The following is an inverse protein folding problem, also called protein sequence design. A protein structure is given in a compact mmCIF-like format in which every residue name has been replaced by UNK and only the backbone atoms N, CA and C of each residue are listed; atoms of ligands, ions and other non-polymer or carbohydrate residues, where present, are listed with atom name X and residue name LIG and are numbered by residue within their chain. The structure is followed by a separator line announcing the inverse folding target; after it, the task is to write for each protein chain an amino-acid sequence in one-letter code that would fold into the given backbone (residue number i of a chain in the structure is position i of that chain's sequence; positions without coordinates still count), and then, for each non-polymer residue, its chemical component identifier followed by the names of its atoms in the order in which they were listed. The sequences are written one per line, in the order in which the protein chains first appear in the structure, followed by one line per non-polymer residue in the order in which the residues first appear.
data_IF_668833910463
#
_entry.id   IF_668833910463
#
_cell.length_a   1.000
_cell.length_b   1.000
_cell.length_c   1.000
_cell.angle_alpha   90.00
_cell.angle_beta   90.00
_cell.angle_gamma   90.00
#
_symmetry.space_group_name_H-M   'P 1'
#
loop_
_entity.id
_entity.type
_entity.pdbx_description
1 polymer ?
#
# COMPACT_ATOMS: atom_id res chain seq x y z
N UNK A 1 -13.01 14.86 13.39
CA UNK A 1 -12.34 13.78 13.97
C UNK A 1 -11.85 14.09 15.02
N UNK A 2 -11.00 15.13 14.77
CA UNK A 2 -10.55 15.37 17.04
C UNK A 2 -11.41 16.01 17.99
N UNK A 3 -12.51 16.95 17.32
CA UNK A 3 -13.72 16.99 18.29
C UNK A 3 -14.75 15.81 18.80
N UNK A 4 -14.92 14.64 18.01
CA UNK A 4 -15.41 13.45 17.93
C UNK A 4 -14.27 12.23 19.35
N UNK A 5 -12.96 12.54 18.66
CA UNK A 5 -11.96 11.46 19.74
C UNK A 5 -11.91 12.40 20.72
N UNK A 6 -12.19 13.46 21.18
CA UNK A 6 -12.52 13.71 22.59
C UNK A 6 -13.28 13.46 23.47
N UNK A 7 -14.14 13.20 22.34
CA UNK A 7 -15.79 12.91 23.96
C UNK A 7 -15.06 11.60 24.03
N UNK A 8 -14.35 10.67 24.02
CA UNK A 8 -14.47 9.46 24.28
C UNK A 8 -13.18 9.15 24.80
N UNK A 9 -11.72 9.79 24.89
CA UNK A 9 -10.70 9.75 25.77
C UNK A 9 -10.96 9.93 26.72
N UNK A 10 -9.87 9.89 27.67
CA UNK A 10 -9.53 10.19 28.69
C UNK A 10 -8.38 11.32 29.16
N UNK A 11 -7.46 11.09 28.16
CA UNK A 11 -7.06 12.43 27.54
C UNK A 11 -7.47 13.15 26.40
N UNK A 12 -7.73 14.52 26.50
CA UNK A 12 -7.72 15.04 25.29
C UNK A 12 -7.11 15.14 24.43
N UNK A 13 -6.79 14.82 23.01
CA UNK A 13 -5.91 15.06 22.23
C UNK A 13 -5.82 16.60 21.32
N UNK A 14 -5.06 17.08 20.97
CA UNK A 14 -5.44 18.69 20.82
C UNK A 14 -4.58 18.18 18.95
N UNK A 15 -4.77 19.39 18.71
CA UNK A 15 -3.62 19.27 17.13
C UNK A 15 -2.32 19.24 17.04
N UNK A 16 -1.58 19.41 18.38
CA UNK A 16 -0.24 19.45 18.26
C UNK A 16 0.50 17.87 18.95
N UNK A 17 -0.82 17.14 19.04
CA UNK A 17 -0.61 15.62 19.35
C UNK A 17 -0.21 14.85 18.35
N UNK A 18 -1.08 15.39 16.75
CA UNK A 18 -0.75 14.86 15.44
C UNK A 18 0.78 14.58 14.71
N UNK A 19 1.10 13.89 15.06
CA UNK A 19 2.35 13.20 14.30
C UNK A 19 2.17 13.21 12.98
N UNK A 20 1.49 12.40 12.31
CA UNK A 20 1.17 12.27 10.93
C UNK A 20 -0.12 12.69 10.37
N UNK A 21 -0.54 12.42 9.19
CA UNK A 21 -1.86 12.35 8.52
C UNK A 21 -1.53 12.01 6.89
N UNK A 22 -2.51 11.01 6.27
CA UNK A 22 -2.59 10.80 5.21
C UNK A 22 -4.34 10.52 4.77
N UNK A 23 -4.37 11.13 3.52
CA UNK A 23 -5.20 10.54 2.80
C UNK A 23 -5.40 9.89 1.20
N UNK A 24 -6.78 8.91 1.04
CA UNK A 24 -6.94 8.46 0.36
C UNK A 24 -7.98 8.43 -0.77
N UNK A 25 -7.90 8.32 -1.50
CA UNK A 25 -9.11 8.19 -2.70
C UNK A 25 -10.03 6.90 -2.52
N UNK A 26 -11.12 6.49 -2.54
CA UNK A 26 -11.98 5.32 -2.79
C UNK A 26 -12.09 5.60 -4.15
N UNK A 27 -11.74 4.07 -5.11
CA UNK A 27 -12.34 4.31 -6.28
C UNK A 27 -13.58 3.86 -6.14
N UNK A 28 -14.89 4.21 -6.18
CA UNK A 28 -16.10 4.00 -6.10
C UNK A 28 -16.88 3.75 -7.50
N UNK A 29 -16.90 2.19 -8.12
CA UNK A 29 -18.15 2.07 -9.05
C UNK A 29 -19.74 2.23 -8.96
N UNK A 30 -19.91 3.45 -9.76
CA UNK A 30 -21.30 3.57 -10.09
C UNK A 30 -21.91 2.91 -11.40
N UNK A 31 -23.01 2.01 -11.79
CA UNK A 31 -22.94 1.51 -12.82
C UNK A 31 -24.54 2.56 -13.49
N UNK A 32 -25.40 3.14 -12.48
CA UNK A 32 -25.99 4.12 -12.79
C UNK A 32 -25.58 5.66 -12.52
N UNK A 33 -25.17 6.03 -13.61
CA UNK A 33 -24.53 7.47 -13.13
C UNK A 33 -25.53 8.42 -13.53
N UNK A 34 -26.47 8.68 -13.40
CA UNK A 34 -27.51 9.21 -13.36
C UNK A 34 -29.04 9.16 -11.91
N UNK A 35 -28.05 8.68 -10.71
CA UNK A 35 -28.88 8.65 -9.38
C UNK A 35 -27.77 8.84 -8.05
N UNK A 36 -28.80 9.85 -7.34
CA UNK A 36 -28.23 9.68 -6.06
C UNK A 36 -26.92 8.96 -5.51
N UNK A 37 -25.75 9.74 -5.23
CA UNK A 37 -24.44 9.10 -4.42
C UNK A 37 -24.03 8.46 -3.52
N UNK A 38 -25.56 8.24 -3.33
CA UNK A 38 -25.33 7.06 -2.06
C UNK A 38 -25.74 5.87 -2.01
N UNK A 39 -25.94 5.47 -3.51
CA UNK A 39 -26.25 4.42 -4.08
C UNK A 39 -25.11 3.46 -4.82
N UNK A 40 -23.80 4.15 -4.53
CA UNK A 40 -22.64 3.31 -4.89
C UNK A 40 -22.29 1.99 -4.47
N UNK A 41 -22.56 1.20 -5.09
CA UNK A 41 -21.76 -0.48 -4.64
C UNK A 41 -20.69 -0.41 -4.31
N UNK A 42 -20.45 -1.23 -2.70
CA UNK A 42 -19.21 -1.53 -2.62
C UNK A 42 -18.02 -2.25 -3.03
N UNK A 43 -18.79 -3.28 -3.79
CA UNK A 43 -18.57 -4.22 -4.16
C UNK A 43 -17.87 -4.13 -5.62
N UNK A 44 -16.58 -5.16 -5.83
CA UNK A 44 -15.78 -5.02 -6.99
C UNK A 44 -16.58 -5.31 -8.94
N UNK A 45 -16.60 -4.47 -9.62
CA UNK A 45 -16.54 -5.28 -10.76
C UNK A 45 -15.84 -5.42 -11.61
N UNK A 46 -15.62 -6.48 -13.07
CA UNK A 46 -14.89 -7.00 -13.85
C UNK A 46 -15.69 -6.75 -15.18
N UNK A 47 -15.41 -5.73 -15.98
CA UNK A 47 -16.02 -5.38 -17.15
C UNK A 47 -14.92 -5.81 -17.93
N UNK A 48 -15.38 -7.11 -19.25
CA UNK A 48 -14.95 -7.23 -20.44
C UNK A 48 -15.24 -5.96 -21.65
N UNK A 49 -14.06 -5.43 -22.28
CA UNK A 49 -14.21 -4.07 -22.96
C UNK A 49 -13.67 -4.45 -24.36
N UNK A 50 -13.92 -3.77 -25.05
CA UNK A 50 -13.32 -3.79 -26.32
C UNK A 50 -12.72 -5.30 -27.00
N UNK A 51 -13.35 -6.23 -26.69
CA UNK A 51 -13.28 -7.46 -26.72
C UNK A 51 -11.85 -8.26 -26.21
N UNK A 52 -10.65 -7.34 -25.96
CA UNK A 52 -9.27 -7.53 -25.34
C UNK A 52 -8.75 -7.18 -24.17
N UNK A 53 -9.90 -5.97 -23.39
CA UNK A 53 -9.58 -5.53 -22.58
C UNK A 53 -10.17 -5.83 -21.64
N UNK A 54 -9.84 -5.78 -19.99
CA UNK A 54 -10.48 -6.32 -18.56
C UNK A 54 -10.44 -4.74 -17.62
N UNK A 55 -11.40 -4.47 -17.21
CA UNK A 55 -11.41 -3.23 -16.21
C UNK A 55 -11.75 -4.27 -15.34
N UNK A 56 -11.14 -3.79 -13.95
CA UNK A 56 -11.40 -3.95 -13.00
C UNK A 56 -11.65 -3.13 -12.14
N UNK A 57 -12.68 -2.40 -11.46
CA UNK A 57 -12.87 -1.52 -10.27
C UNK A 57 -13.77 -1.66 -9.34
N UNK A 58 -13.73 -0.31 -8.19
CA UNK A 58 -14.29 -0.61 -7.17
C UNK A 58 -13.69 -2.22 -6.01
N UNK A 59 -14.90 -2.41 -5.30
CA UNK A 59 -13.70 -3.41 -4.40
C UNK A 59 -13.09 -3.24 -3.31
N UNK A 60 -12.38 -3.89 -2.18
CA UNK A 60 -12.18 -4.13 -1.19
C UNK A 60 -10.65 -4.62 -1.16
N UNK A 61 -9.66 -4.16 -0.45
CA UNK A 61 -8.01 -4.61 -0.06
C UNK A 61 -8.38 -6.20 -0.06
N UNK A 62 -9.81 -6.63 1.56
CA UNK A 62 -9.98 -7.72 1.64
C UNK A 62 -9.99 -8.71 1.35
N UNK A 63 -10.62 -8.19 -0.60
CA UNK A 63 -11.12 -8.97 -1.06
C UNK A 63 -10.38 -9.17 -2.22
N UNK A 64 -9.01 -9.12 -1.92
CA UNK A 64 -8.52 -8.71 -3.28
C UNK A 64 -7.98 -10.04 -4.35
N UNK A 65 -7.72 -10.92 -3.43
CA UNK A 65 -7.46 -12.16 -4.18
C UNK A 65 -8.33 -12.95 -4.77
N UNK A 66 -9.77 -12.49 -4.61
CA UNK A 66 -11.15 -13.41 -4.84
C UNK A 66 -11.71 -12.12 -6.14
N UNK A 67 -10.85 -11.07 -5.95
CA UNK A 67 -11.39 -10.42 -7.63
C UNK A 67 -10.39 -10.77 -8.45
N UNK A 68 -8.95 -10.73 -7.95
CA UNK A 68 -8.19 -11.40 -9.18
C UNK A 68 -8.61 -12.72 -9.43
N UNK A 69 -9.19 -13.86 -8.91
CA UNK A 69 -9.40 -15.00 -9.64
C UNK A 69 -10.94 -14.80 -10.36
N UNK A 70 -11.64 -13.63 -9.88
CA UNK A 70 -12.94 -13.10 -10.86
C UNK A 70 -12.74 -12.51 -12.15
N UNK A 71 -11.51 -11.98 -12.30
CA UNK A 71 -10.92 -11.37 -13.53
C UNK A 71 -9.86 -12.59 -14.34
N UNK A 72 -9.62 -13.26 -13.46
CA UNK A 72 -8.85 -14.52 -14.26
C UNK A 72 -10.14 -15.19 -14.98
N UNK A 73 -11.13 -15.68 -14.08
CA UNK A 73 -11.81 -15.99 -14.91
C UNK A 73 -12.61 -15.41 -16.33
N UNK A 74 -13.48 -14.55 -16.17
CA UNK A 74 -13.71 -13.33 -17.38
C UNK A 74 -12.73 -13.74 -17.81
N UNK A 75 -11.66 -13.83 -18.31
CA UNK A 75 -10.62 -13.58 -19.55
C UNK A 75 -10.41 -15.21 -19.85
N UNK A 76 -11.07 -16.39 -18.89
CA UNK A 76 -10.85 -17.25 -19.85
C UNK A 76 -11.72 -17.47 -20.51
N UNK A 77 -13.57 -16.76 -20.14
CA UNK A 77 -14.73 -16.65 -20.65
C UNK A 77 -14.53 -16.15 -22.06
N UNK A 78 -13.71 -14.94 -21.85
CA UNK A 78 -13.63 -14.12 -23.26
C UNK A 78 -12.56 -14.41 -24.18
N UNK A 79 -11.76 -15.83 -23.98
CA UNK A 79 -11.44 -16.61 -24.45
C UNK A 79 -9.98 -15.83 -24.55
N UNK A 80 -9.48 -15.05 -24.11
CA UNK A 80 -7.93 -14.32 -23.98
C UNK A 80 -7.12 -15.22 -23.14
N UNK A 81 -7.01 -16.12 -22.46
CA UNK A 81 -5.80 -16.80 -21.84
C UNK A 81 -6.71 -18.68 -21.95
N UNK A 82 -5.80 -19.36 -21.98
CA UNK A 82 -6.35 -20.68 -21.46
C UNK A 82 -6.88 -21.32 -20.08
N UNK A 83 -7.87 -21.92 -20.25
CA UNK A 83 -8.26 -21.95 -18.62
C UNK A 83 -7.10 -22.74 -18.08
N UNK A 84 -6.77 -22.88 -16.90
CA UNK A 84 -6.43 -22.79 -15.77
C UNK A 84 -6.98 -22.88 -14.37
N UNK A 85 -7.04 -24.12 -14.04
CA UNK A 85 -7.25 -23.92 -12.02
C UNK A 85 -6.90 -23.03 -11.31
N UNK A 86 -7.21 -22.33 -10.36
CA UNK A 86 -6.46 -21.21 -9.55
C UNK A 86 -5.77 -21.55 -8.26
N UNK A 87 -4.90 -21.39 -7.92
CA UNK A 87 -4.18 -22.33 -6.64
C UNK A 87 -4.16 -21.30 -5.55
N UNK A 88 -4.09 -19.80 -6.24
CA UNK A 88 -3.88 -18.64 -5.11
C UNK A 88 -4.45 -19.10 -3.83
N UNK A 89 -5.53 -19.64 -4.00
CA UNK A 89 -6.36 -19.83 -2.22
C UNK A 89 -5.55 -20.85 -1.43
N UNK A 90 -4.31 -21.69 -1.84
CA UNK A 90 -3.62 -22.29 -1.39
C UNK A 90 -1.95 -21.87 -1.12
N UNK A 91 -1.65 -20.62 -2.53
CA UNK A 91 -0.37 -20.28 -2.55
C UNK A 91 -0.07 -19.25 -1.44
N UNK A 92 1.10 -19.58 -0.46
CA UNK A 92 1.52 -18.04 0.76
C UNK A 92 2.14 -17.59 -0.29
N UNK A 93 2.05 -16.31 0.34
CA UNK A 93 2.75 -14.47 -0.39
C UNK A 93 4.02 -14.57 0.31
N UNK A 94 5.20 -14.07 -1.06
CA UNK A 94 6.42 -13.89 -0.82
C UNK A 94 6.82 -13.64 1.13
N UNK A 95 7.37 -14.29 1.39
CA UNK A 95 8.22 -13.30 2.94
C UNK A 95 9.67 -13.13 3.00
N UNK A 96 9.84 -12.05 2.95
CA UNK A 96 11.08 -11.85 2.96
C UNK A 96 11.57 -12.24 4.54
N UNK A 97 12.91 -13.13 4.42
CA UNK A 97 13.23 -13.32 5.64
C UNK A 97 14.87 -12.63 5.92
N UNK A 98 15.37 -11.71 5.35
CA UNK A 98 16.32 -11.19 5.25
C UNK A 98 16.53 -10.35 6.31
N UNK A 99 14.95 -9.38 6.15
CA UNK A 99 15.08 -7.99 7.05
C UNK A 99 13.26 -8.15 7.03
N UNK A 100 13.12 -7.57 8.57
CA UNK A 100 11.89 -7.95 9.27
C UNK A 100 11.53 -5.81 9.25
N UNK A 101 10.97 -5.75 8.19
CA UNK A 101 10.45 -3.91 8.51
C UNK A 101 9.67 -3.48 10.06
N UNK A 102 9.23 -4.62 10.59
CA UNK A 102 8.53 -4.40 12.33
C UNK A 102 9.45 -3.89 13.34
N UNK A 103 10.41 -4.81 13.45
CA UNK A 103 11.58 -4.66 13.80
C UNK A 103 12.34 -3.64 13.64
N UNK A 104 12.72 -3.12 12.34
CA UNK A 104 13.55 -1.92 11.85
C UNK A 104 12.54 -0.75 12.44
N UNK A 105 11.19 -0.59 12.01
CA UNK A 105 10.60 0.35 13.01
C UNK A 105 10.58 0.61 14.18
N UNK A 106 10.49 -0.78 15.03
CA UNK A 106 11.23 -0.40 16.24
C UNK A 106 12.30 0.29 16.73
N UNK A 107 13.16 -0.09 16.05
CA UNK A 107 14.73 0.17 16.65
C UNK A 107 14.35 1.59 15.86
N UNK A 108 14.03 2.16 15.22
CA UNK A 108 14.06 3.52 14.20
C UNK A 108 13.39 4.18 15.39
N UNK A 109 12.11 4.24 16.08
CA UNK A 109 11.92 4.48 17.34
C UNK A 109 12.05 4.72 18.43
N UNK A 110 13.02 3.55 19.10
CA UNK A 110 14.01 3.58 19.80
C UNK A 110 15.16 4.52 20.04
N UNK A 111 15.46 4.82 18.92
CA UNK A 111 16.80 5.50 17.91
C UNK A 111 17.93 4.92 18.10
N UNK A 112 17.83 3.17 18.33
CA UNK A 112 19.46 2.60 18.30
C UNK A 112 19.28 1.97 16.58
N UNK A 113 18.84 2.23 15.69
CA UNK A 113 18.86 1.86 14.50
C UNK A 113 20.26 2.60 14.00
N UNK A 114 21.14 1.73 13.47
CA UNK A 114 22.53 2.96 12.77
C UNK A 114 21.82 3.67 11.41
N UNK A 115 23.01 4.46 10.66
CA UNK A 115 22.06 4.87 9.62
C UNK A 115 22.99 3.83 8.20
N UNK A 116 23.85 2.69 8.73
CA UNK A 116 24.29 1.81 8.10
C UNK A 116 23.12 0.47 7.50
N UNK A 117 22.83 0.34 8.54
CA UNK A 117 21.36 -0.77 9.03
C UNK A 117 20.64 0.01 7.69
N UNK A 118 19.95 1.29 7.85
CA UNK A 118 18.90 1.69 7.19
C UNK A 118 18.88 1.92 5.81
N UNK A 119 20.52 2.12 5.68
CA UNK A 119 20.87 2.02 4.27
C UNK A 119 21.22 0.80 3.40
N UNK A 120 21.31 -0.47 4.49
CA UNK A 120 21.72 -1.71 4.11
C UNK A 120 20.27 -1.91 3.74
N UNK A 121 19.21 -2.06 4.84
CA UNK A 121 17.42 -2.46 3.96
C UNK A 121 16.77 -1.41 2.49
N UNK A 122 17.25 -0.20 2.35
CA UNK A 122 17.36 0.80 1.35
C UNK A 122 17.60 -0.06 -0.05
N UNK A 123 18.65 -0.66 0.02
CA UNK A 123 19.41 -1.35 -0.75
C UNK A 123 18.91 -2.21 -1.33
N UNK A 124 18.55 -3.32 -0.47
CA UNK A 124 17.52 -4.31 -0.34
C UNK A 124 16.31 -4.01 -1.03
N UNK A 125 15.90 -3.09 -0.46
CA UNK A 125 14.48 -2.80 -0.99
C UNK A 125 14.79 -2.21 -2.87
N UNK A 126 15.97 -1.84 -2.95
CA UNK A 126 16.00 -1.23 -4.11
C UNK A 126 16.23 -2.49 -5.10
N UNK A 127 16.92 -3.44 -4.42
CA UNK A 127 17.30 -4.45 -5.78
C UNK A 127 16.15 -5.43 -5.90
N UNK A 128 15.36 -5.89 -4.35
CA UNK A 128 14.87 -6.71 -4.59
C UNK A 128 12.95 -6.46 -4.25
N UNK A 129 12.92 -5.42 -4.12
CA UNK A 129 11.67 -4.94 -3.99
C UNK A 129 10.93 -4.05 -4.47
N UNK A 130 11.75 -3.71 -5.83
CA UNK A 130 11.18 -2.32 -6.73
C UNK A 130 11.48 -1.10 -6.15
N UNK A 131 11.84 -0.78 -4.82
CA UNK A 131 11.69 0.72 -4.35
C UNK A 131 12.87 1.73 -5.53
N UNK A 132 12.02 2.35 -6.00
CA UNK A 132 12.93 3.47 -7.11
C UNK A 132 13.33 5.18 -6.11
N UNK A 133 12.19 5.10 -5.26
CA UNK A 133 12.48 6.50 -4.56
C UNK A 133 12.51 5.98 -2.63
N UNK A 134 13.14 6.95 -2.07
CA UNK A 134 13.71 6.81 -0.74
C UNK A 134 12.35 7.40 -0.14
N UNK A 135 11.31 7.75 -1.12
CA UNK A 135 9.89 7.31 -0.51
C UNK A 135 8.93 5.86 -0.35
N UNK A 136 9.62 5.73 -1.32
CA UNK A 136 9.07 4.05 -1.33
C UNK A 136 9.26 3.33 -0.27
N UNK A 137 10.55 3.67 0.17
CA UNK A 137 11.48 2.72 1.80
C UNK A 137 10.47 3.21 2.84
N UNK A 138 10.40 4.68 3.10
CA UNK A 138 9.89 5.19 4.35
C UNK A 138 8.37 4.88 4.07
N UNK A 139 7.71 5.57 3.13
CA UNK A 139 6.35 5.31 3.33
C UNK A 139 5.65 4.17 2.63
N UNK A 140 5.94 3.23 1.88
CA UNK A 140 5.63 1.88 1.49
C UNK A 140 6.01 0.85 1.72
N UNK A 141 7.61 0.55 2.06
CA UNK A 141 8.08 -0.28 2.89
C UNK A 141 8.00 -0.36 4.38
N UNK A 142 8.43 0.91 4.70
CA UNK A 142 7.76 0.69 5.84
C UNK A 142 6.96 1.79 6.29
N UNK A 143 6.39 2.06 7.52
CA UNK A 143 5.18 2.34 7.94
C UNK A 143 5.81 4.10 8.18
N UNK A 144 7.04 4.14 9.08
CA UNK A 144 7.36 5.49 10.05
C UNK A 144 7.24 6.75 8.83
N UNK A 145 7.04 7.11 7.59
CA UNK A 145 6.58 7.52 6.71
C UNK A 145 4.93 8.13 7.11
N UNK A 146 4.27 7.35 7.26
CA UNK A 146 2.93 7.77 7.38
C UNK A 146 2.39 7.70 9.29
N UNK A 147 3.27 7.84 10.37
CA UNK A 147 3.52 7.65 11.11
C UNK A 147 3.83 8.48 11.97
N UNK A 148 5.24 9.11 11.42
CA UNK A 148 5.78 10.14 12.64
C UNK A 148 6.58 11.10 11.13
N UNK A 149 5.95 12.69 10.78
CA UNK A 149 6.17 13.08 10.16
C UNK A 149 8.05 13.48 10.10
N UNK A 150 8.25 13.96 11.35
CA UNK A 150 9.28 14.76 12.23
C UNK A 150 10.68 13.73 11.49
N UNK A 151 10.47 12.24 12.12
CA UNK A 151 11.31 11.05 12.28
C UNK A 151 11.54 10.62 10.57
N UNK A 152 10.43 11.18 9.68
CA UNK A 152 10.62 10.83 8.14
C UNK A 152 11.79 11.99 7.74
N UNK A 153 11.54 13.28 8.03
CA UNK A 153 12.55 14.14 7.04
C UNK A 153 13.64 14.17 7.69
N UNK A 154 13.71 13.83 9.25
CA UNK A 154 15.52 13.14 9.71
C UNK A 154 15.96 12.23 8.83
N UNK A 155 14.99 10.94 8.04
CA UNK A 155 15.91 9.64 7.38
C UNK A 155 15.65 9.86 6.45
N UNK A 156 15.06 11.36 5.67
CA UNK A 156 14.68 11.03 4.27
C UNK A 156 16.43 11.23 3.63
N UNK A 157 17.24 12.16 4.17
CA UNK A 157 18.48 12.52 3.81
C UNK A 157 19.44 11.14 3.93
N UNK A 158 19.65 10.29 4.99
CA UNK A 158 20.51 9.63 5.13
C UNK A 158 20.23 8.23 4.09
N UNK A 159 19.25 7.87 3.29
CA UNK A 159 19.50 6.67 2.20
C UNK A 159 19.35 7.64 1.03
N UNK A 160 19.44 8.83 0.79
CA UNK A 160 19.52 9.46 -0.15
C UNK A 160 21.18 9.09 -1.13
N UNK A 161 21.58 8.33 -1.20
CA UNK A 161 22.67 8.30 -1.73
C UNK A 161 22.57 6.58 -2.85
N UNK A 162 21.49 6.15 -2.28
CA UNK A 162 21.26 4.11 -2.54
C UNK A 162 20.51 4.70 -3.38
N UNK A 163 20.02 5.73 -4.19
CA UNK A 163 19.55 6.10 -5.32
C UNK A 163 19.58 6.89 -6.41
N UNK A 164 21.05 7.61 -6.37
CA UNK A 164 21.42 8.86 -6.47
C UNK A 164 22.49 8.42 -7.21
N UNK A 165 23.10 6.76 -7.41
CA UNK A 165 24.28 6.43 -7.58
C UNK A 165 23.67 5.72 -9.43
N UNK A 166 23.06 5.65 -9.71
CA UNK A 166 22.27 4.52 -10.89
C UNK A 166 21.74 6.00 -11.88
N UNK A 167 21.63 7.13 -11.82
CA UNK A 167 21.56 7.85 -12.92
C UNK A 167 22.38 8.35 -14.18
N UNK A 168 23.40 7.37 -13.93
CA UNK A 168 24.66 7.53 -15.07
C UNK A 168 24.42 6.26 -16.41
#
# INVERSE_FOLDING_TARGET
MLETARKYLAYPISRKDVLASFAGLRPLFNPNAGGSTAAVSREHSVIPEFKNMITVTGGKWTAYRKMAEHAMSVAVDQGLIYKRPCPTKYMSIYRDNEFNPDELEAEILKGTLTDEQLKAYAVHCRDTQFAMTREDVLYRRLRIGQMNKAKTEELLPKIKEVFEAEAS
#
